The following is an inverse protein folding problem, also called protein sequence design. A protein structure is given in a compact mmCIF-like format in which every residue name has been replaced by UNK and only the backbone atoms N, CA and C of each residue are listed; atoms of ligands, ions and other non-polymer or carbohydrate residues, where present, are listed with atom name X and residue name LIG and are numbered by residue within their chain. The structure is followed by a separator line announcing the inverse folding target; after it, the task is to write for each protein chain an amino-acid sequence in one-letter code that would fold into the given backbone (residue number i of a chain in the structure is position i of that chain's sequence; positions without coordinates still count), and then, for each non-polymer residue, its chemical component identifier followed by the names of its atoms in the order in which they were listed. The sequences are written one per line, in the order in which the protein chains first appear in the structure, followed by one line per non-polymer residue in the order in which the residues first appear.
data_IF_268488902643
#
_entry.id   IF_268488902643
#
_cell.length_a   1.000
_cell.length_b   1.000
_cell.length_c   1.000
_cell.angle_alpha   90.00
_cell.angle_beta   90.00
_cell.angle_gamma   90.00
#
_symmetry.space_group_name_H-M   'P 1'
#
loop_
_entity.id
_entity.type
_entity.pdbx_description
1 polymer ?
#
# COMPACT_ATOMS: atom_id res chain seq x y z
N UNK A 1 -4.13 -0.93 17.20
CA UNK A 1 -3.26 0.50 17.31
C UNK A 1 -4.70 1.35 16.75
N UNK A 2 -4.74 2.87 17.16
CA UNK A 2 -6.07 3.66 17.39
C UNK A 2 -5.52 4.43 16.12
N UNK A 3 -4.55 4.37 15.56
CA UNK A 3 -4.02 5.47 14.42
C UNK A 3 -3.06 4.79 13.33
N UNK A 4 -2.71 3.77 13.77
CA UNK A 4 -2.02 2.81 12.30
C UNK A 4 -2.85 1.51 11.55
N UNK A 5 -3.13 1.34 10.36
CA UNK A 5 -3.62 0.76 9.77
C UNK A 5 -2.30 0.20 8.98
N UNK A 6 -2.21 -1.51 8.87
CA UNK A 6 -1.51 -2.11 7.67
C UNK A 6 -2.11 -3.26 6.91
N UNK A 7 -2.52 -2.69 5.78
CA UNK A 7 -2.86 -3.57 4.79
C UNK A 7 -2.03 -4.13 4.11
N UNK A 8 -1.88 -5.50 4.02
CA UNK A 8 -0.65 -6.24 3.19
C UNK A 8 -2.14 -7.18 2.32
N UNK A 9 -1.53 -7.60 1.41
CA UNK A 9 -1.49 -8.51 -0.13
C UNK A 9 -0.67 -8.69 -0.73
N UNK A 10 -0.56 -10.55 -1.12
CA UNK A 10 -0.16 -11.30 -1.99
C UNK A 10 -0.76 -11.88 -2.84
N UNK A 11 -0.83 -11.92 -3.99
CA UNK A 11 -1.31 -12.11 -5.09
C UNK A 11 0.11 -13.12 -5.84
N UNK A 12 -0.45 -14.67 -6.17
CA UNK A 12 0.54 -15.45 -7.16
C UNK A 12 -0.67 -15.85 -8.19
N UNK A 13 0.15 -16.20 -9.35
CA UNK A 13 -0.29 -16.52 -10.58
C UNK A 13 0.24 -16.91 -11.16
N UNK A 14 -0.07 -18.35 -11.72
CA UNK A 14 0.48 -19.45 -12.67
C UNK A 14 -0.35 -19.85 -13.66
N UNK A 15 0.51 -19.83 -15.09
CA UNK A 15 -0.03 -20.05 -15.97
C UNK A 15 -0.14 -21.30 -16.39
N UNK A 16 -0.89 -22.52 -15.84
CA UNK A 16 -0.92 -24.37 -15.66
C UNK A 16 -1.27 -23.90 -17.10
N UNK A 17 -2.18 -23.80 -17.95
CA UNK A 17 -2.26 -24.54 -19.37
C UNK A 17 -1.30 -23.97 -20.44
N UNK A 18 0.39 -23.11 -20.49
CA UNK A 18 0.36 -23.03 -21.40
C UNK A 18 2.02 -23.21 -20.54
N UNK A 19 2.60 -22.90 -19.56
CA UNK A 19 3.67 -23.41 -18.69
C UNK A 19 3.68 -23.22 -17.05
N UNK A 20 2.97 -24.26 -16.89
CA UNK A 20 3.01 -24.30 -15.20
C UNK A 20 4.10 -23.57 -14.64
N UNK A 21 5.27 -23.43 -14.87
CA UNK A 21 6.73 -23.02 -14.29
C UNK A 21 6.43 -21.76 -14.27
N UNK A 22 5.96 -20.88 -14.94
CA UNK A 22 5.85 -19.15 -15.39
C UNK A 22 4.80 -18.81 -14.18
N UNK A 23 5.65 -18.43 -13.42
CA UNK A 23 5.22 -17.80 -11.85
C UNK A 23 4.78 -15.97 -12.01
N UNK A 24 3.59 -15.45 -11.65
CA UNK A 24 4.09 -14.12 -11.08
C UNK A 24 3.33 -13.85 -9.87
N UNK A 25 4.32 -13.18 -9.15
CA UNK A 25 3.67 -12.99 -7.81
C UNK A 25 3.95 -11.16 -7.49
N UNK A 26 2.66 -10.72 -6.93
CA UNK A 26 2.99 -9.74 -6.61
C UNK A 26 2.28 -9.34 -4.96
N UNK A 27 3.40 -8.71 -4.36
CA UNK A 27 3.32 -8.25 -2.74
C UNK A 27 2.97 -6.85 -2.71
N UNK A 28 2.11 -6.36 -1.87
CA UNK A 28 1.68 -4.91 -1.48
C UNK A 28 1.82 -4.85 0.14
N UNK A 29 2.44 -3.75 0.48
CA UNK A 29 2.04 -3.24 2.06
C UNK A 29 1.85 -2.09 2.02
N UNK A 30 1.04 -1.22 2.80
CA UNK A 30 -0.19 -0.07 2.87
C UNK A 30 0.21 0.25 4.42
N UNK A 31 1.04 0.96 4.58
CA UNK A 31 0.77 1.10 6.37
C UNK A 31 0.30 2.81 6.28
N UNK A 32 -1.06 3.29 6.74
CA UNK A 32 -1.29 4.62 7.08
C UNK A 32 -1.65 4.88 8.33
N UNK A 33 -0.77 5.92 8.72
CA UNK A 33 -0.50 6.57 10.15
C UNK A 33 -1.35 7.51 9.90
N UNK A 34 -2.23 8.11 11.35
CA UNK A 34 -2.46 9.10 11.66
C UNK A 34 -1.58 9.90 12.72
N UNK A 35 -1.19 10.68 12.18
CA UNK A 35 0.32 10.86 12.99
C UNK A 35 -0.44 12.25 14.36
N UNK A 36 -0.82 12.83 13.73
CA UNK A 36 -1.74 13.88 14.75
C UNK A 36 -2.78 14.62 14.08
N UNK A 37 -3.09 15.11 14.48
CA UNK A 37 -5.04 15.57 13.80
C UNK A 37 -4.38 17.00 12.79
N UNK A 38 -3.31 16.89 12.37
CA UNK A 38 -3.34 18.03 11.25
C UNK A 38 -1.86 16.74 10.33
N UNK A 39 -1.23 16.15 10.88
CA UNK A 39 -0.26 15.44 9.99
C UNK A 39 -0.57 13.89 9.59
N UNK A 40 -0.47 13.04 8.67
CA UNK A 40 -0.94 11.81 8.26
C UNK A 40 0.20 11.43 7.47
N UNK A 41 0.40 9.90 7.34
CA UNK A 41 1.68 9.33 6.66
C UNK A 41 0.86 8.38 6.16
N UNK A 42 1.83 8.02 4.74
CA UNK A 42 1.16 6.73 4.28
C UNK A 42 2.34 6.20 3.51
N UNK A 43 2.55 5.12 3.98
CA UNK A 43 3.97 4.24 3.29
C UNK A 43 3.62 3.02 2.72
N UNK A 44 4.41 2.81 1.48
CA UNK A 44 3.42 1.54 0.55
C UNK A 44 5.19 1.20 0.37
N UNK A 45 4.96 -0.12 0.12
CA UNK A 45 5.52 -1.28 0.03
C UNK A 45 5.16 -2.49 -1.39
N UNK A 46 5.99 -2.32 -2.44
CA UNK A 46 5.41 -3.22 -3.07
C UNK A 46 6.76 -4.07 -4.03
N UNK A 47 6.73 -5.79 -4.09
CA UNK A 47 7.17 -6.09 -4.50
C UNK A 47 6.56 -7.17 -5.82
N UNK A 48 7.31 -7.26 -6.93
CA UNK A 48 6.90 -7.73 -8.28
C UNK A 48 7.93 -8.71 -9.05
N UNK A 49 7.08 -9.62 -9.54
CA UNK A 49 8.13 -10.53 -9.76
C UNK A 49 7.18 -11.22 -11.38
N UNK A 50 7.53 -11.31 -12.17
CA UNK A 50 7.47 -11.99 -13.72
C UNK A 50 7.99 -12.73 -14.57
N UNK A 51 7.61 -14.28 -14.63
CA UNK A 51 8.72 -14.42 -15.69
C UNK A 51 8.84 -14.34 -16.82
N UNK A 52 7.65 -13.83 -16.92
CA UNK A 52 7.27 -13.28 -19.07
C UNK A 52 8.01 -12.20 -19.37
N UNK A 53 7.87 -11.11 -18.09
CA UNK A 53 8.89 -9.77 -18.16
C UNK A 53 9.89 -10.05 -18.15
N UNK A 54 10.58 -8.67 -16.91
CA UNK A 54 12.16 -8.42 -16.40
C UNK A 54 12.80 -9.70 -16.04
N UNK A 55 11.54 -10.60 -15.40
CA UNK A 55 12.75 -12.20 -15.04
C UNK A 55 13.39 -11.78 -13.80
N UNK A 56 13.13 -10.93 -12.91
CA UNK A 56 13.97 -10.29 -11.80
C UNK A 56 12.63 -9.47 -10.83
N UNK A 57 13.20 -9.76 -9.49
CA UNK A 57 12.33 -9.03 -8.42
C UNK A 57 12.23 -7.30 -8.41
N UNK A 58 11.33 -6.31 -8.98
CA UNK A 58 10.97 -5.43 -8.86
C UNK A 58 10.35 -4.87 -7.28
N UNK A 59 11.18 -4.11 -6.60
CA UNK A 59 10.85 -3.66 -5.50
C UNK A 59 10.46 -1.67 -5.78
N UNK A 60 9.58 -1.29 -5.20
CA UNK A 60 8.81 0.09 -5.23
C UNK A 60 8.17 -0.17 -3.85
N UNK A 61 8.87 1.57 -3.31
CA UNK A 61 8.71 2.10 -2.24
C UNK A 61 8.37 3.70 -2.32
N UNK A 62 7.10 3.88 -1.76
CA UNK A 62 6.68 5.25 -1.37
C UNK A 62 6.14 5.65 -0.37
N UNK A 63 6.66 6.94 0.00
CA UNK A 63 6.60 7.20 1.21
C UNK A 63 5.52 8.68 0.98
N UNK A 64 4.39 8.78 1.24
CA UNK A 64 3.23 10.21 1.42
C UNK A 64 3.55 11.00 2.44
N UNK A 65 3.58 11.92 2.79
CA UNK A 65 3.23 13.42 4.28
C UNK A 65 1.90 14.39 3.71
N UNK A 66 0.76 14.07 4.38
CA UNK A 66 -0.31 14.54 3.97
C UNK A 66 -0.58 16.08 5.19
N UNK A 67 -0.54 16.89 5.05
CA UNK A 67 -0.98 18.22 5.91
C UNK A 67 -2.63 18.15 5.63
N UNK A 68 -3.64 18.45 7.12
CA UNK A 68 -4.73 18.78 7.12
C UNK A 68 -5.16 19.59 8.01
N UNK A 69 -5.93 20.13 7.69
CA UNK A 69 -6.47 21.87 7.89
C UNK A 69 -7.99 21.93 8.39
N UNK A 70 -8.45 21.60 9.67
CA UNK A 70 -10.18 21.87 9.93
C UNK A 70 -10.70 23.16 9.55
N UNK A 71 -10.83 23.35 8.99
CA UNK A 71 -11.49 25.10 8.81
C UNK A 71 -13.08 25.09 9.30
N UNK A 72 -13.71 25.00 10.64
CA UNK A 72 -14.86 25.14 11.31
C UNK A 72 -15.17 25.77 12.21
N UNK A 73 -15.86 26.76 12.20
CA UNK A 73 -16.45 27.30 13.41
C UNK A 73 -17.94 27.21 13.25
N UNK A 74 -18.72 27.00 14.10
CA UNK A 74 -20.15 26.58 14.37
C UNK A 74 -20.44 25.03 14.55
N UNK A 75 -21.51 25.04 15.66
CA UNK A 75 -21.94 25.32 17.08
C UNK A 75 -22.56 24.03 17.64
N UNK A 76 -21.62 24.06 18.64
CA UNK A 76 -22.86 22.99 19.89
C UNK A 76 -24.09 23.74 20.09
N UNK A 77 -25.02 23.69 19.39
CA UNK A 77 -26.38 23.99 19.73
C UNK A 77 -26.59 22.22 20.77
N UNK A 78 -27.22 23.10 22.00
CA UNK A 78 -27.33 22.30 23.03
C UNK A 78 -28.68 21.36 22.58
#
# INVERSE_FOLDING_TARGET
MENILLDNSLVVFSNYLKDAQNLVVAYSAILDMKVNRFISTQITAGLFYDNNQIGKLQLKETLGVGLTYKSGKYQDVK
#
